data_IF_504334804293
#
_entry.id   IF_504334804293
#
_cell.length_a   1.000
_cell.length_b   1.000
_cell.length_c   1.000
_cell.angle_alpha   90.00
_cell.angle_beta   90.00
_cell.angle_gamma   90.00
#
_symmetry.space_group_name_H-M   'P 1'
#
loop_
_entity.id
_entity.type
_entity.pdbx_description
1 polymer ?
#
# COMPACT_ATOMS: atom_id res chain seq x y z
N UNK A 1 -21.85 -18.56 26.15
CA UNK A 1 -22.46 -18.65 24.67
C UNK A 1 -21.55 -17.35 24.11
N UNK A 2 -21.22 -16.12 25.38
CA UNK A 2 -20.73 -14.81 25.44
C UNK A 2 -19.27 -15.17 25.66
N UNK A 3 -18.72 -16.02 26.62
CA UNK A 3 -17.50 -16.15 26.19
C UNK A 3 -16.82 -16.82 25.14
N UNK A 4 -17.42 -17.12 24.49
CA UNK A 4 -16.89 -18.08 23.17
C UNK A 4 -17.02 -16.94 22.12
N UNK A 5 -17.90 -16.00 22.35
CA UNK A 5 -18.13 -14.57 21.38
C UNK A 5 -16.86 -14.05 21.34
N UNK A 6 -16.69 -13.69 22.68
CA UNK A 6 -15.60 -12.65 22.69
C UNK A 6 -14.31 -13.42 22.70
N UNK A 7 -14.22 -14.64 22.87
CA UNK A 7 -12.77 -15.43 22.47
C UNK A 7 -12.71 -15.35 21.27
N UNK A 8 -13.91 -15.25 19.86
CA UNK A 8 -13.94 -15.45 18.63
C UNK A 8 -13.29 -14.11 18.22
N UNK A 9 -14.16 -13.41 19.00
CA UNK A 9 -13.72 -11.73 18.51
C UNK A 9 -12.42 -11.52 18.82
N UNK A 10 -10.90 -11.87 19.85
CA UNK A 10 -10.41 -11.56 20.33
C UNK A 10 -9.19 -12.20 19.19
N UNK A 11 -9.73 -13.65 18.79
CA UNK A 11 -8.50 -14.32 18.07
C UNK A 11 -8.71 -13.90 16.87
N UNK A 12 -10.03 -13.36 15.98
CA UNK A 12 -9.76 -12.27 15.30
C UNK A 12 -8.52 -10.97 14.80
N UNK A 13 -8.74 -9.96 16.08
CA UNK A 13 -7.37 -9.53 16.43
C UNK A 13 -6.52 -9.53 16.28
N UNK A 14 -5.97 -11.25 16.57
CA UNK A 14 -4.53 -11.67 16.50
C UNK A 14 -4.26 -12.12 15.42
N UNK A 15 -5.26 -12.51 14.38
CA UNK A 15 -4.86 -12.98 12.97
C UNK A 15 -4.60 -11.86 11.62
N UNK A 16 -4.62 -10.24 12.31
CA UNK A 16 -4.63 -9.61 11.10
C UNK A 16 -3.25 -9.74 10.75
N UNK A 17 -2.42 -10.45 9.87
CA UNK A 17 -0.81 -10.12 9.16
C UNK A 17 -0.82 -8.89 8.99
N UNK A 18 0.30 -8.49 9.64
CA UNK A 18 1.32 -7.10 9.35
C UNK A 18 1.15 -7.14 7.40
N UNK A 19 0.51 -6.36 6.94
CA UNK A 19 0.05 -6.34 5.68
C UNK A 19 1.40 -5.28 5.22
N UNK A 20 2.31 -5.60 4.47
CA UNK A 20 3.05 -4.83 3.98
C UNK A 20 2.98 -4.54 2.51
N UNK A 21 2.07 -3.66 2.28
CA UNK A 21 1.25 -3.46 1.26
C UNK A 21 1.49 -3.12 -0.33
N UNK A 22 3.26 -2.49 -0.38
CA UNK A 22 3.31 -2.27 -1.59
C UNK A 22 4.96 -2.78 -2.01
N UNK A 23 5.41 -3.22 -2.77
CA UNK A 23 7.31 -3.79 -2.88
C UNK A 23 7.86 -2.57 -2.55
N UNK A 24 8.60 -2.10 -1.86
CA UNK A 24 9.95 -0.86 -1.51
C UNK A 24 11.10 -1.89 -2.16
N UNK A 25 11.71 -0.63 -2.39
CA UNK A 25 13.71 -1.13 -2.43
C UNK A 25 14.45 -1.59 -1.25
N UNK A 26 14.49 -2.78 -1.04
CA UNK A 26 15.31 -3.19 -0.19
C UNK A 26 16.88 -3.28 -0.08
N UNK A 27 17.56 -3.12 -1.31
CA UNK A 27 18.84 -2.86 -1.86
C UNK A 27 19.08 -2.98 -3.32
N UNK A 28 20.20 -1.83 -3.51
CA UNK A 28 20.61 -1.93 -5.30
C UNK A 28 21.98 -2.07 -5.25
N UNK A 29 22.50 -2.46 -6.33
CA UNK A 29 23.40 -2.38 -7.10
C UNK A 29 23.44 -1.53 -8.08
N UNK A 30 24.78 -0.88 -7.95
CA UNK A 30 25.08 0.11 -7.00
C UNK A 30 24.49 0.31 -5.67
N UNK A 31 25.61 0.48 -4.67
CA UNK A 31 24.42 0.87 -3.58
C UNK A 31 24.29 2.53 -2.88
N UNK A 32 23.40 2.62 -3.05
CA UNK A 32 23.06 4.19 -2.54
C UNK A 32 23.86 5.00 -1.46
N UNK A 33 24.68 3.70 -0.75
CA UNK A 33 25.92 4.11 0.41
C UNK A 33 27.54 4.17 0.13
N UNK A 34 27.58 3.93 -0.69
CA UNK A 34 29.08 3.99 -1.68
C UNK A 34 28.99 4.23 -3.23
N UNK A 35 29.73 4.24 -3.77
CA UNK A 35 29.94 4.96 -5.44
C UNK A 35 30.64 3.68 -6.31
N UNK A 36 29.84 3.85 -7.03
CA UNK A 36 30.06 2.47 -8.38
C UNK A 36 31.79 2.50 -8.89
N UNK A 37 32.64 1.69 -9.03
CA UNK A 37 33.41 2.00 -10.15
C UNK A 37 33.20 2.62 -11.29
N UNK A 38 34.01 3.23 -12.11
CA UNK A 38 34.07 3.64 -13.59
C UNK A 38 34.07 2.48 -14.20
N UNK A 39 32.69 2.76 -15.50
CA UNK A 39 32.84 1.44 -15.97
C UNK A 39 31.60 0.56 -15.54
N UNK A 40 30.93 0.59 -14.35
CA UNK A 40 29.67 0.31 -14.20
C UNK A 40 29.19 -0.25 -15.47
N UNK A 41 28.25 -1.07 -15.85
CA UNK A 41 27.51 -1.43 -16.68
C UNK A 41 26.18 -1.77 -16.33
N UNK A 42 26.20 -2.38 -14.84
CA UNK A 42 25.09 -3.06 -15.03
C UNK A 42 24.09 -2.42 -13.06
N UNK A 43 22.51 -1.91 -13.31
CA UNK A 43 22.44 -1.67 -11.92
C UNK A 43 21.09 -3.25 -11.62
N UNK A 44 20.86 -3.45 -10.13
CA UNK A 44 20.16 -4.54 -9.92
C UNK A 44 19.60 -3.32 -8.82
N UNK A 45 18.01 -3.99 -8.72
CA UNK A 45 17.51 -3.95 -7.45
C UNK A 45 16.62 -4.65 -6.62
N UNK A 46 16.77 -4.96 -5.44
CA UNK A 46 16.09 -6.11 -4.90
C UNK A 46 14.58 -5.00 -4.36
N UNK A 47 13.95 -6.07 -4.05
CA UNK A 47 11.92 -5.64 -3.62
C UNK A 47 11.85 -6.25 -2.07
N UNK A 48 11.00 -5.79 -1.16
CA UNK A 48 10.54 -6.67 -0.62
C UNK A 48 9.26 -7.60 -0.79
N UNK A 49 9.26 -7.97 -1.78
CA UNK A 49 7.55 -8.85 -2.34
C UNK A 49 7.78 -9.07 -4.01
N UNK A 50 7.79 -10.01 -4.61
CA UNK A 50 8.20 -10.61 -6.19
C UNK A 50 7.19 -9.14 -6.44
N UNK A 51 7.95 -8.81 -7.66
CA UNK A 51 7.27 -8.40 -8.66
C UNK A 51 7.11 -8.70 -10.36
N UNK A 52 5.98 -8.26 -10.73
CA UNK A 52 5.60 -8.78 -12.11
C UNK A 52 6.75 -8.03 -13.65
N UNK A 53 7.79 -8.50 -13.89
CA UNK A 53 8.36 -8.27 -14.74
C UNK A 53 7.33 -7.50 -16.11
N UNK A 54 6.11 -8.13 -16.83
CA UNK A 54 5.79 -7.52 -17.67
C UNK A 54 5.15 -6.40 -17.22
N UNK A 55 4.88 -5.78 -16.49
CA UNK A 55 4.43 -4.39 -15.50
C UNK A 55 5.19 -3.45 -15.37
N UNK A 56 6.54 -4.01 -15.39
CA UNK A 56 7.47 -3.74 -14.41
C UNK A 56 8.56 -2.82 -14.98
N UNK A 57 9.49 -1.91 -14.72
CA UNK A 57 10.33 -1.55 -15.68
C UNK A 57 11.35 -0.71 -14.89
N UNK A 58 12.42 -0.74 -15.11
CA UNK A 58 14.03 0.50 -14.51
C UNK A 58 14.24 0.96 -15.38
N UNK A 59 14.39 2.12 -15.09
CA UNK A 59 15.34 2.91 -16.46
C UNK A 59 16.48 3.95 -15.55
N UNK A 60 17.39 4.03 -16.14
CA UNK A 60 18.88 4.97 -15.38
C UNK A 60 18.62 6.22 -16.29
N UNK A 61 19.04 7.08 -15.70
CA UNK A 61 18.91 8.75 -16.05
C UNK A 61 20.43 9.24 -15.87
N UNK A 62 21.12 9.60 -16.76
CA UNK A 62 22.08 11.24 -16.67
C UNK A 62 21.68 12.04 -16.03
N UNK A 63 22.64 13.28 -15.57
CA UNK A 63 22.64 14.46 -14.77
C UNK A 63 21.74 15.08 -15.72
N UNK A 64 21.49 14.91 -17.13
CA UNK A 64 20.59 15.82 -18.12
C UNK A 64 19.31 15.64 -18.00
N UNK A 65 19.41 14.46 -17.48
CA UNK A 65 17.91 13.60 -17.54
C UNK A 65 17.20 12.84 -18.93
N UNK A 66 18.93 12.50 -19.65
CA UNK A 66 18.43 11.97 -20.72
C UNK A 66 18.59 10.40 -20.30
N UNK A 67 17.78 9.49 -20.64
CA UNK A 67 17.94 8.10 -20.68
C UNK A 67 18.95 7.17 -21.43
N UNK A 68 19.70 6.88 -20.45
CA UNK A 68 20.86 5.95 -20.51
C UNK A 68 20.95 4.34 -20.47
N UNK A 69 20.07 3.94 -20.41
CA UNK A 69 19.67 2.47 -20.06
C UNK A 69 19.48 1.94 -21.72
N UNK A 70 20.05 0.44 -21.57
CA UNK A 70 19.66 -0.81 -23.03
C UNK A 70 18.53 -1.13 -23.16
N UNK A 71 17.43 -0.67 -22.04
CA UNK A 71 15.95 -0.76 -21.78
C UNK A 71 15.63 -2.14 -21.94
N UNK A 72 16.32 -3.49 -21.45
CA UNK A 72 16.83 -4.82 -21.18
C UNK A 72 16.08 -5.05 -19.86
N UNK A 73 15.37 -4.29 -19.62
CA UNK A 73 15.03 -4.93 -17.48
C UNK A 73 14.57 -6.09 -17.80
N UNK A 74 15.30 -7.03 -16.87
CA UNK A 74 14.83 -8.36 -16.72
C UNK A 74 15.07 -9.40 -14.96
N UNK A 75 14.61 -9.87 -14.77
CA UNK A 75 14.97 -10.73 -13.69
C UNK A 75 16.44 -10.95 -13.23
N UNK A 76 17.07 -10.64 -12.24
CA UNK A 76 18.24 -11.07 -11.51
C UNK A 76 18.41 -12.26 -11.25
N UNK A 77 17.42 -12.35 -10.32
CA UNK A 77 17.91 -13.44 -9.04
C UNK A 77 16.56 -14.41 -8.74
N UNK A 78 15.31 -13.65 -9.66
CA UNK A 78 14.05 -14.38 -9.51
C UNK A 78 12.84 -13.30 -9.68
N UNK A 79 11.87 -13.42 -8.93
CA UNK A 79 11.14 -12.14 -8.73
C UNK A 79 11.07 -11.23 -7.70
N UNK A 80 11.63 -11.23 -7.10
CA UNK A 80 12.19 -10.88 -5.75
C UNK A 80 13.64 -9.20 -6.47
N UNK A 81 13.76 -9.62 -7.69
CA UNK A 81 14.62 -8.43 -7.88
C UNK A 81 15.29 -8.76 -9.10
N UNK A 82 15.46 -7.09 -10.04
CA UNK A 82 14.76 -6.61 -11.49
C UNK A 82 16.77 -6.43 -11.57
N UNK A 83 17.15 -6.48 -12.80
CA UNK A 83 18.12 -6.18 -13.37
C UNK A 83 18.24 -5.32 -14.83
N UNK A 84 19.03 -4.19 -14.97
CA UNK A 84 18.62 -3.38 -16.52
C UNK A 84 20.05 -3.34 -16.44
N UNK A 85 20.98 -3.48 -18.02
CA UNK A 85 22.38 -2.69 -18.33
C UNK A 85 22.39 -1.37 -19.07
N UNK A 86 23.73 -0.87 -19.24
CA UNK A 86 23.72 0.25 -19.29
C UNK A 86 25.18 0.46 -20.39
N UNK A 87 25.38 1.12 -20.81
CA UNK A 87 26.84 1.55 -22.09
C UNK A 87 27.61 1.91 -20.63
N UNK A 88 29.30 1.40 -20.57
CA UNK A 88 30.19 1.52 -19.52
C UNK A 88 29.48 3.42 -18.76
N UNK A 89 29.39 3.00 -17.40
CA UNK A 89 29.06 4.84 -17.21
C UNK A 89 30.25 5.35 -16.65
N UNK A 90 30.26 6.61 -17.13
CA UNK A 90 31.49 7.72 -16.69
C UNK A 90 31.32 8.06 -15.26
N UNK A 91 32.25 8.76 -14.53
CA UNK A 91 31.88 9.36 -13.37
C UNK A 91 31.17 10.58 -13.59
N UNK A 92 30.35 10.62 -12.20
CA UNK A 92 28.72 11.47 -12.29
C UNK A 92 27.86 10.63 -11.36
N UNK A 93 26.67 11.44 -10.95
CA UNK A 93 25.26 10.77 -10.64
C UNK A 93 24.71 10.37 -11.58
N UNK A 94 23.86 9.53 -10.78
CA UNK A 94 23.00 8.64 -11.68
C UNK A 94 21.52 8.66 -11.59
N UNK A 95 20.42 8.74 -11.64
CA UNK A 95 18.94 8.53 -11.33
C UNK A 95 18.67 6.95 -12.01
N UNK A 96 18.12 6.33 -10.93
CA UNK A 96 17.29 5.12 -11.32
C UNK A 96 15.54 5.16 -11.40
N UNK A 97 14.94 5.40 -12.12
CA UNK A 97 13.53 5.22 -12.03
C UNK A 97 13.02 4.13 -11.82
N UNK A 98 12.63 3.40 -10.78
CA UNK A 98 11.54 2.02 -11.11
C UNK A 98 10.19 2.07 -11.04
N UNK A 99 9.54 1.25 -11.82
CA UNK A 99 7.86 1.21 -11.60
C UNK A 99 7.66 -0.12 -11.76
N UNK A 100 7.39 -0.45 -10.74
CA UNK A 100 7.08 -2.14 -10.61
C UNK A 100 5.47 -2.29 -9.75
N UNK A 101 5.19 -3.41 -10.26
CA UNK A 101 4.10 -3.98 -10.13
C UNK A 101 4.30 -5.08 -8.89
N UNK A 102 3.57 -5.34 -7.86
CA UNK A 102 3.32 -6.05 -6.80
C UNK A 102 2.59 -7.13 -7.86
N UNK A 103 3.13 -8.30 -7.94
CA UNK A 103 2.31 -9.70 -7.78
C UNK A 103 1.47 -10.16 -6.16
N UNK A 104 1.68 -9.70 -5.28
CA UNK A 104 0.75 -9.77 -3.94
C UNK A 104 -0.71 -9.33 -4.16
N UNK A 105 -0.29 -7.94 -4.00
CA UNK A 105 -1.18 -7.26 -4.33
C UNK A 105 -1.90 -6.14 -5.29
N UNK A 106 -1.13 -6.08 -6.87
CA UNK A 106 -1.27 -5.64 -7.88
C UNK A 106 -1.22 -4.20 -8.18
N UNK A 107 -0.45 -3.94 -6.80
CA UNK A 107 -0.80 -2.24 -6.94
C UNK A 107 1.00 -1.74 -7.54
N UNK A 108 0.73 -0.96 -8.38
CA UNK A 108 1.84 -0.24 -9.24
C UNK A 108 2.65 0.49 -8.07
N UNK A 109 4.00 0.53 -8.08
CA UNK A 109 4.26 1.38 -7.32
C UNK A 109 5.92 2.08 -8.22
N UNK A 110 5.85 3.02 -8.33
CA UNK A 110 6.76 4.23 -8.80
C UNK A 110 7.73 4.88 -7.01
N UNK A 111 9.18 4.49 -7.92
CA UNK A 111 10.54 4.75 -6.79
C UNK A 111 11.14 5.38 -7.93
N UNK A 112 12.12 6.36 -7.44
CA UNK A 112 13.42 6.79 -7.59
C UNK A 112 14.32 7.05 -6.75
N UNK A 113 15.74 6.76 -7.15
CA UNK A 113 16.71 6.66 -6.05
C UNK A 113 17.91 7.40 -7.09
N UNK A 114 19.24 7.87 -6.16
CA UNK A 114 20.29 8.31 -6.95
C UNK A 114 21.46 7.15 -6.54
N UNK A 115 22.57 7.18 -7.59
CA UNK A 115 23.78 6.58 -7.02
C UNK A 115 24.85 7.41 -7.90
N UNK A 116 26.49 7.02 -7.51
CA UNK A 116 27.42 7.94 -7.62
C UNK A 116 28.26 6.70 -8.59
N UNK A 117 28.99 6.71 -9.71
CA UNK A 117 30.19 6.28 -10.41
C UNK A 117 31.56 7.38 -10.25
N UNK A 118 31.92 6.59 -10.08
CA UNK A 118 33.58 6.81 -9.88
C UNK A 118 33.41 8.31 -8.22
N UNK A 119 34.89 9.08 -8.42
CA UNK A 119 35.04 9.67 -7.03
C UNK A 119 34.01 11.21 -7.23
N UNK A 120 33.10 11.06 -7.25
CA UNK A 120 31.66 12.30 -7.32
C UNK A 120 31.12 12.13 -5.58
N UNK A 121 30.47 13.13 -5.25
CA UNK A 121 29.94 13.35 -3.58
C UNK A 121 28.96 13.74 -4.49
N UNK A 122 27.64 13.06 -3.97
CA UNK A 122 26.40 13.19 -4.23
C UNK A 122 25.89 14.57 -3.47
N UNK A 123 25.69 15.87 -3.71
CA UNK A 123 25.46 16.98 -3.24
C UNK A 123 23.42 16.67 -2.24
N UNK A 124 23.95 16.44 -0.98
CA UNK A 124 22.68 16.08 -0.42
C UNK A 124 21.55 17.27 -0.80
N UNK A 125 21.63 18.24 -1.39
CA UNK A 125 20.47 18.78 -1.99
C UNK A 125 19.67 18.12 -3.38
N UNK A 126 20.83 17.24 -3.75
CA UNK A 126 20.30 16.24 -4.92
C UNK A 126 19.23 15.06 -4.33
N UNK A 127 19.32 15.30 -2.70
CA UNK A 127 18.67 13.40 -2.28
C UNK A 127 16.91 14.35 -1.75
N UNK A 128 17.20 15.83 -1.67
CA UNK A 128 15.68 16.13 -1.79
C UNK A 128 14.70 16.72 -2.73
N UNK A 129 15.23 15.60 -3.69
CA UNK A 129 14.11 15.50 -4.51
C UNK A 129 12.78 15.26 -3.72
N UNK A 130 11.83 16.19 -4.02
CA UNK A 130 10.66 15.93 -2.98
C UNK A 130 9.94 15.03 -3.76
N UNK A 131 10.05 13.74 -3.24
CA UNK A 131 9.48 12.48 -3.61
C UNK A 131 7.73 13.05 -3.49
N UNK A 132 7.62 12.88 -5.27
CA UNK A 132 6.54 13.63 -5.14
C UNK A 132 5.46 13.25 -4.70
N UNK A 133 4.70 14.37 -3.77
CA UNK A 133 4.32 14.50 -2.68
C UNK A 133 2.74 13.40 -2.94
N UNK A 134 2.41 12.75 -2.19
CA UNK A 134 1.41 12.16 -2.36
C UNK A 134 0.44 12.50 -2.74
N UNK A 135 0.31 13.21 -3.82
CA UNK A 135 -1.02 13.70 -4.94
C UNK A 135 -2.40 13.16 -4.56
N UNK A 136 -2.57 13.75 -3.26
CA UNK A 136 -3.97 13.21 -2.99
C UNK A 136 -4.41 13.17 -3.69
N UNK A 137 -4.89 12.15 -4.65
CA UNK A 137 -5.86 12.26 -5.76
C UNK A 137 -7.02 12.94 -5.16
N UNK A 138 -7.40 13.95 -5.01
CA UNK A 138 -8.92 14.51 -4.15
C UNK A 138 -9.93 13.36 -4.80
N UNK A 139 -10.53 13.31 -5.77
CA UNK A 139 -11.60 12.18 -6.91
C UNK A 139 -11.21 10.82 -5.90
N UNK A 140 -10.41 10.61 -5.79
CA UNK A 140 -10.05 9.16 -5.32
C UNK A 140 -10.24 8.88 -4.20
N UNK A 141 -9.64 10.26 -2.96
CA UNK A 141 -9.78 9.85 -1.81
C UNK A 141 -11.32 10.60 -1.35
N UNK A 142 -12.39 11.37 -2.47
CA UNK A 142 -13.87 11.39 -2.22
C UNK A 142 -14.27 10.18 -2.58
N UNK A 143 -13.95 9.17 -3.25
CA UNK A 143 -14.72 8.30 -3.70
C UNK A 143 -14.26 6.80 -2.71
N UNK A 144 -13.25 6.57 -1.77
CA UNK A 144 -13.22 6.12 -0.69
C UNK A 144 -13.71 6.31 0.66
N UNK A 145 -13.90 7.77 1.03
CA UNK A 145 -14.34 8.17 1.84
C UNK A 145 -16.03 7.76 2.38
N UNK A 146 -16.78 7.58 1.16
CA UNK A 146 -17.79 6.43 1.56
C UNK A 146 -18.15 5.45 1.76
N UNK A 147 -17.11 4.43 1.33
CA UNK A 147 -17.38 2.85 1.71
C UNK A 147 -16.38 2.99 3.59
N UNK A 148 -15.25 3.79 3.52
CA UNK A 148 -14.76 3.96 4.92
C UNK A 148 -16.10 4.55 6.08
N UNK A 149 -16.99 5.19 5.69
CA UNK A 149 -18.30 5.74 6.22
C UNK A 149 -18.95 4.49 6.40
N UNK A 150 -19.37 4.16 5.23
CA UNK A 150 -20.60 2.75 5.42
C UNK A 150 -19.96 1.41 5.94
N UNK A 151 -18.52 1.17 6.20
CA UNK A 151 -18.23 -0.15 6.61
C UNK A 151 -18.22 0.05 8.18
N UNK A 152 -18.00 1.85 9.07
CA UNK A 152 -17.97 1.82 9.97
C UNK A 152 -19.52 1.82 10.89
N UNK A 153 -20.63 2.41 9.67
CA UNK A 153 -21.95 2.19 10.18
C UNK A 153 -22.14 0.70 10.51
N UNK A 154 -21.99 -0.48 9.23
CA UNK A 154 -22.21 -1.46 9.02
C UNK A 154 -21.65 -2.31 10.24
N UNK A 155 -20.43 -1.74 10.84
CA UNK A 155 -19.58 -2.71 11.90
C UNK A 155 -20.13 -2.09 13.10
N UNK A 156 -20.26 -0.91 13.52
CA UNK A 156 -21.01 -0.31 15.10
C UNK A 156 -22.70 -1.34 14.97
N UNK A 157 -22.94 -1.00 13.52
CA UNK A 157 -24.78 -1.70 13.91
C UNK A 157 -24.33 -3.28 14.16
N UNK A 158 -23.56 -3.90 13.68
CA UNK A 158 -23.41 -5.54 13.95
C UNK A 158 -22.95 -5.23 15.80
N UNK A 159 -21.66 -4.69 15.95
CA UNK A 159 -21.63 -4.54 17.38
C UNK A 159 -22.58 -4.08 18.11
N UNK A 160 -23.35 -3.08 17.92
CA UNK A 160 -24.65 -2.43 19.04
C UNK A 160 -25.47 -3.86 18.88
N UNK A 161 -25.87 -4.41 17.89
CA UNK A 161 -27.10 -5.24 17.63
C UNK A 161 -26.12 -6.84 18.62
N UNK A 162 -25.07 -7.33 18.64
CA UNK A 162 -24.68 -8.11 19.48
C UNK A 162 -24.56 -7.60 21.26
N UNK A 163 -24.29 -6.27 21.54
CA UNK A 163 -24.20 -6.16 22.74
C UNK A 163 -25.72 -5.71 23.10
N UNK A 164 -26.65 -5.46 22.36
CA UNK A 164 -28.27 -5.13 22.61
C UNK A 164 -28.89 -6.48 22.37
N UNK A 165 -29.08 -7.49 21.63
CA UNK A 165 -29.47 -8.52 21.46
C UNK A 165 -28.88 -9.85 22.13
N UNK A 166 -27.47 -10.23 22.59
CA UNK A 166 -27.04 -11.52 22.73
C UNK A 166 -27.12 -11.14 24.31
N UNK A 167 -27.42 -9.77 25.24
CA UNK A 167 -27.29 -9.92 26.53
C UNK A 167 -28.92 -10.47 27.04
N UNK A 168 -29.91 -10.78 26.15
CA UNK A 168 -31.14 -11.07 26.53
C UNK A 168 -31.44 -12.23 26.98
N UNK A 169 -30.92 -12.79 28.35
CA UNK A 169 -31.23 -13.09 29.22
C UNK A 169 -31.99 -12.74 30.45
N UNK A 170 -32.50 -11.45 30.14
CA UNK A 170 -33.23 -11.11 31.50
C UNK A 170 -34.32 -10.43 31.10
N UNK A 171 -35.52 -10.37 31.28
CA UNK A 171 -36.85 -10.56 30.52
C UNK A 171 -37.67 -8.86 31.21
N UNK A 172 -36.47 -8.46 32.09
CA UNK A 172 -36.38 -6.80 32.79
C UNK A 172 -36.12 -6.09 31.31
N UNK A 173 -35.19 -6.28 30.82
CA UNK A 173 -34.75 -5.33 29.40
C UNK A 173 -35.76 -5.03 28.64
N UNK A 174 -36.45 -6.22 28.17
CA UNK A 174 -37.57 -5.72 26.92
C UNK A 174 -38.79 -4.95 26.93
N UNK A 175 -39.29 -5.05 28.80
CA UNK A 175 -40.02 -3.98 28.77
C UNK A 175 -39.99 -2.45 28.86
N UNK A 176 -38.64 -2.28 29.25
CA UNK A 176 -38.05 -0.93 29.10
C UNK A 176 -37.37 -0.29 27.70
N UNK A 177 -37.15 -1.63 27.10
CA UNK A 177 -36.72 -1.02 26.01
C UNK A 177 -38.23 -0.89 24.40
N UNK A 178 -39.11 -1.34 25.32
CA UNK A 178 -40.27 -1.00 24.66
C UNK A 178 -40.99 -0.14 24.85
N UNK A 179 -40.53 0.69 26.25
CA UNK A 179 -41.37 2.04 26.92
C UNK A 179 -40.36 3.21 26.08
N UNK A 180 -38.69 2.71 25.97
CA UNK A 180 -37.71 3.95 25.45
C UNK A 180 -38.12 4.02 23.72
N UNK A 181 -39.68 3.14 23.50
CA UNK A 181 -40.24 3.46 22.68
C UNK A 181 -39.21 3.77 20.82
N UNK A 182 -39.88 2.63 20.59
CA UNK A 182 -39.51 2.61 18.61
C UNK A 182 -38.72 2.93 18.17
N UNK A 183 -37.44 2.33 18.92
CA UNK A 183 -35.86 1.85 18.20
C UNK A 183 -36.61 0.58 17.11
N UNK A 184 -37.34 0.79 16.02
CA UNK A 184 -37.27 -0.48 15.78
C UNK A 184 -36.97 -0.66 14.50
N UNK A 185 -37.09 -2.28 14.82
CA UNK A 185 -35.87 -2.98 13.66
C UNK A 185 -36.20 -2.49 12.40
N UNK A 186 -36.80 -1.43 11.74
CA UNK A 186 -36.97 -1.13 10.39
C UNK A 186 -35.80 0.49 10.66
N UNK A 187 -35.97 1.20 11.93
CA UNK A 187 -34.81 2.21 11.21
C UNK A 187 -33.47 1.58 12.02
N UNK A 188 -32.94 0.21 12.38
CA UNK A 188 -31.79 -0.62 12.22
C UNK A 188 -31.22 -0.79 10.97
N UNK A 189 -32.45 -1.47 10.85
CA UNK A 189 -31.82 -1.96 8.56
C UNK A 189 -31.85 -1.27 7.79
N UNK A 190 -32.81 0.00 8.11
CA UNK A 190 -32.43 1.34 7.51
C UNK A 190 -30.80 1.95 7.57
N UNK A 191 -30.41 2.00 8.45
CA UNK A 191 -29.06 2.53 8.61
C UNK A 191 -28.42 1.47 8.43
N UNK A 192 -28.22 0.21 8.84
CA UNK A 192 -27.34 -0.67 7.83
C UNK A 192 -26.98 -0.74 6.90
N UNK A 193 -28.49 -0.53 5.92
CA UNK A 193 -28.99 -0.60 4.45
C UNK A 193 -28.06 0.94 3.88
N UNK A 194 -28.09 1.87 5.05
CA UNK A 194 -27.08 2.75 3.91
C UNK A 194 -25.95 2.64 3.87
N UNK A 195 -25.20 2.18 5.15
CA UNK A 195 -23.91 1.81 5.37
C UNK A 195 -23.86 0.57 4.14
N UNK A 196 -24.34 -0.12 3.80
CA UNK A 196 -24.22 -1.11 3.00
C UNK A 196 -24.49 -0.23 1.35
N UNK A 197 -24.89 0.44 0.98
CA UNK A 197 -25.06 1.06 -0.18
C UNK A 197 -24.05 2.44 -0.64
N UNK A 198 -23.81 2.75 0.91
CA UNK A 198 -22.04 3.56 0.77
C UNK A 198 -20.92 2.99 0.43
N UNK A 199 -20.95 1.43 0.82
CA UNK A 199 -19.55 0.48 0.50
C UNK A 199 -19.58 0.41 -0.94
N UNK A 200 -21.02 -0.03 -1.43
CA UNK A 200 -20.82 -0.05 -2.83
C UNK A 200 -20.56 0.86 -3.86
N UNK A 201 -21.36 1.88 -3.19
CA UNK A 201 -20.76 3.09 -4.07
C UNK A 201 -19.21 3.58 -4.43
N UNK A 202 -18.51 3.41 -3.61
CA UNK A 202 -17.09 3.76 -3.46
C UNK A 202 -16.53 2.62 -3.99
N UNK A 203 -16.62 1.69 -4.66
CA UNK A 203 -15.97 0.80 -5.58
C UNK A 203 -16.28 1.06 -6.96
N UNK A 204 -16.75 2.40 -7.14
CA UNK A 204 -16.68 2.63 -8.59
C UNK A 204 -16.20 4.40 -8.47
#
# INVERSE_FOLDING_TARGET
MQKILIALVMISFISIPFAVAHPFTEETIPSLTSNAPAGTTEVIVYFSEPVDINFSELRVFDTNGNQIDNKDTSYYEGELSLTITTPPLEDGVYTVSTKVLSKVDGHLVPDAFLFAVGDVIIDPSLLDVERPSEIIFLPEAGARFPGLVGQTIVLGAVIASLIVWGTQNKHVIREELDKIGNFHHGKFMSITGIGLVLIFISKF
#
